data_IF_764646769458
#
_entry.id   IF_764646769458
#
_cell.length_a   1.000
_cell.length_b   1.000
_cell.length_c   1.000
_cell.angle_alpha   90.00
_cell.angle_beta   90.00
_cell.angle_gamma   90.00
#
_symmetry.space_group_name_H-M   'P 1'
#
loop_
_entity.id
_entity.type
_entity.pdbx_description
1 polymer ?
#
# COMPACT_ATOMS: atom_id res chain seq x y z
N UNK A 1 0.39 10.17 15.50
CA UNK A 1 0.47 9.88 14.48
C UNK A 1 1.13 9.26 12.76
N UNK A 2 2.14 9.08 12.67
CA UNK A 2 2.97 9.61 11.11
C UNK A 2 2.51 8.33 10.69
N UNK A 3 2.17 8.95 9.24
CA UNK A 3 2.33 7.82 8.17
C UNK A 3 3.64 7.74 8.00
N UNK A 4 4.01 6.25 7.30
CA UNK A 4 5.39 5.84 7.14
C UNK A 4 6.04 6.67 6.16
N UNK A 5 7.21 7.11 6.20
CA UNK A 5 7.88 8.08 5.06
C UNK A 5 8.30 7.02 4.04
N UNK A 6 8.30 7.51 3.14
CA UNK A 6 9.14 6.96 2.08
C UNK A 6 9.89 7.75 0.88
N UNK A 7 10.81 7.41 0.24
CA UNK A 7 11.32 8.01 -1.31
C UNK A 7 10.75 7.26 -2.44
N UNK A 8 9.99 8.25 -3.14
CA UNK A 8 9.38 7.40 -4.20
C UNK A 8 10.29 7.13 -4.89
N UNK A 9 11.65 7.54 -5.65
CA UNK A 9 12.31 7.18 -6.15
C UNK A 9 12.73 5.91 -6.13
N UNK A 10 13.09 5.72 -5.05
CA UNK A 10 14.31 4.56 -3.78
C UNK A 10 13.30 3.32 -4.03
N UNK A 11 11.89 3.07 -4.27
CA UNK A 11 10.70 2.22 -4.31
C UNK A 11 11.11 1.11 -5.36
N UNK A 12 11.78 -0.04 -4.51
CA UNK A 12 11.89 -0.87 -5.89
C UNK A 12 11.37 -2.76 -5.29
N UNK A 13 11.20 -3.21 -5.89
CA UNK A 13 10.96 -4.76 -5.30
C UNK A 13 12.43 -5.65 -4.75
N UNK A 14 12.00 -6.37 -3.84
CA UNK A 14 13.54 -7.23 -3.68
C UNK A 14 13.21 -8.90 -3.99
N UNK A 15 14.26 -9.61 -4.43
CA UNK A 15 13.63 -11.09 -4.65
C UNK A 15 13.01 -11.58 -4.08
N UNK A 16 11.98 -11.96 -4.38
CA UNK A 16 11.10 -12.90 -3.75
C UNK A 16 9.93 -12.33 -4.01
N UNK A 17 9.43 -11.47 -5.10
CA UNK A 17 8.23 -10.91 -5.43
C UNK A 17 7.41 -11.62 -6.02
N UNK A 18 6.18 -10.90 -5.69
CA UNK A 18 5.12 -11.82 -7.00
C UNK A 18 4.64 -10.71 -7.80
N UNK A 19 4.21 -9.97 -8.68
CA UNK A 19 4.04 -8.85 -9.46
C UNK A 19 2.67 -9.07 -10.10
N UNK A 20 1.93 -8.05 -10.16
CA UNK A 20 1.09 -8.12 -10.95
C UNK A 20 0.77 -6.72 -11.82
N UNK A 21 0.45 -7.00 -13.39
CA UNK A 21 0.87 -5.70 -14.04
C UNK A 21 -1.04 -5.40 -14.12
N UNK A 22 -1.76 -4.32 -13.77
CA UNK A 22 -2.68 -3.42 -13.89
C UNK A 22 -2.67 -2.35 -14.51
N UNK A 23 -3.73 -1.39 -15.01
CA UNK A 23 -4.28 -0.19 -14.82
C UNK A 23 -4.55 0.46 -13.89
N UNK A 24 -3.60 1.49 -13.70
CA UNK A 24 -4.37 2.93 -12.76
C UNK A 24 -5.50 3.27 -13.15
N UNK A 25 -6.16 3.33 -12.28
CA UNK A 25 -7.79 4.25 -12.05
C UNK A 25 -7.34 5.32 -11.72
N UNK A 26 -6.33 5.75 -10.62
CA UNK A 26 -5.77 7.09 -10.26
C UNK A 26 -4.41 7.29 -10.43
N UNK A 27 -4.33 8.65 -10.39
CA UNK A 27 -2.91 9.04 -10.13
C UNK A 27 -2.24 8.09 -8.81
N UNK A 28 -1.11 7.43 -9.39
CA UNK A 28 -0.23 6.70 -7.83
C UNK A 28 0.82 7.15 -7.92
N UNK A 29 1.53 7.20 -7.00
CA UNK A 29 3.08 7.37 -6.72
C UNK A 29 3.73 6.35 -6.26
N UNK A 30 5.02 5.85 -6.36
CA UNK A 30 5.50 4.19 -5.93
C UNK A 30 5.72 4.80 -4.39
N UNK A 31 5.30 3.34 -4.09
CA UNK A 31 5.30 2.82 -2.67
C UNK A 31 3.71 2.45 -2.05
N UNK A 32 2.55 3.05 -2.66
CA UNK A 32 1.56 3.50 -2.06
C UNK A 32 0.91 1.98 -2.39
N UNK A 33 -0.01 1.87 -0.88
CA UNK A 33 -0.65 0.51 -0.67
C UNK A 33 -2.15 1.07 -2.12
N UNK A 34 -1.87 -0.17 -2.70
CA UNK A 34 -3.37 -0.09 -3.41
C UNK A 34 -4.55 -0.85 -3.38
N UNK A 35 -5.86 -0.78 -3.79
CA UNK A 35 -6.90 -1.36 -3.97
C UNK A 35 -7.48 -1.31 -5.52
N UNK A 36 -8.18 -2.77 -5.54
CA UNK A 36 -8.68 -2.75 -6.86
C UNK A 36 -9.94 -2.14 -6.81
N UNK A 37 -10.25 -1.32 -7.67
CA UNK A 37 -11.81 -0.62 -7.67
C UNK A 37 -12.69 -1.28 -8.80
N UNK A 38 -13.03 -2.76 -9.06
CA UNK A 38 -13.79 -3.33 -9.57
C UNK A 38 -13.24 -2.94 -11.29
N UNK A 39 -14.01 -2.37 -12.33
CA UNK A 39 -13.76 -2.15 -13.49
C UNK A 39 -12.80 -0.68 -13.98
N UNK A 40 -12.60 0.16 -13.01
CA UNK A 40 -12.09 0.99 -12.72
C UNK A 40 -10.30 1.12 -12.53
N UNK A 41 -9.37 0.08 -11.99
CA UNK A 41 -8.40 -0.31 -11.93
C UNK A 41 -7.67 -0.02 -10.80
N UNK A 42 -6.54 0.15 -10.59
CA UNK A 42 -5.78 0.38 -9.14
C UNK A 42 -6.15 1.48 -8.52
N UNK A 43 -6.32 1.78 -7.08
CA UNK A 43 -6.78 3.32 -6.77
C UNK A 43 -5.77 3.29 -5.25
N UNK A 44 -5.47 4.63 -5.05
CA UNK A 44 -4.94 4.20 -3.79
C UNK A 44 -5.57 4.01 -2.31
N UNK A 45 -5.33 3.22 -1.80
CA UNK A 45 -6.03 2.33 -0.52
C UNK A 45 -6.36 3.62 0.70
N UNK A 46 -7.57 3.18 1.29
CA UNK A 46 -7.50 4.21 2.34
C UNK A 46 -8.71 3.64 3.31
N UNK A 47 -8.39 4.18 4.48
CA UNK A 47 -9.25 2.98 5.94
C UNK A 47 -10.47 3.93 6.12
N UNK A 48 -10.76 4.91 5.21
CA UNK A 48 -12.68 5.49 5.23
C UNK A 48 -13.17 4.91 5.39
N UNK A 49 -13.16 4.16 4.36
CA UNK A 49 -14.04 3.04 3.23
C UNK A 49 -13.68 1.49 3.47
N UNK A 50 -14.59 0.49 3.84
CA UNK A 50 -14.61 -0.98 4.06
C UNK A 50 -13.77 -1.33 2.31
N UNK A 51 -14.36 -0.52 0.95
CA UNK A 51 -13.87 -1.46 -0.44
C UNK A 51 -12.60 -0.80 -0.34
N UNK A 52 -12.30 0.60 -0.13
CA UNK A 52 -10.99 1.11 -0.23
C UNK A 52 -9.90 0.79 0.95
N UNK A 53 -10.19 -0.04 2.26
CA UNK A 53 -9.51 -0.22 2.87
C UNK A 53 -9.12 -1.40 2.26
N UNK A 54 -9.17 -2.04 1.78
CA UNK A 54 -9.04 -3.45 0.82
C UNK A 54 -7.42 -3.62 0.27
N UNK A 55 -6.81 -3.40 0.76
CA UNK A 55 -5.27 -3.36 0.16
C UNK A 55 -4.90 -4.41 -0.79
N UNK A 56 -4.50 -4.67 -1.89
CA UNK A 56 -4.30 -5.87 -2.18
C UNK A 56 -2.56 -5.75 -3.17
N UNK A 57 -1.89 -5.13 -2.48
CA UNK A 57 -0.47 -4.62 -2.60
C UNK A 57 0.07 -3.45 -2.45
N UNK A 58 1.20 -2.96 -3.28
CA UNK A 58 1.65 -1.34 -3.13
C UNK A 58 2.30 -1.58 -4.33
N UNK A 59 1.99 -0.46 -5.29
CA UNK A 59 2.41 0.06 -6.32
C UNK A 59 3.86 -0.02 -6.33
N UNK A 60 4.26 -0.34 -7.68
CA UNK A 60 6.47 0.39 -7.44
C UNK A 60 6.61 0.69 -8.91
N UNK A 61 6.05 0.56 -9.90
CA UNK A 61 6.60 1.19 -10.75
C UNK A 61 5.61 1.10 -12.29
N UNK A 62 5.95 1.84 -13.36
CA UNK A 62 5.29 1.95 -15.07
C UNK A 62 5.88 1.29 -15.69
N UNK A 63 7.25 1.01 -15.46
CA UNK A 63 8.57 0.61 -16.60
C UNK A 63 9.36 1.80 -17.07
N UNK A 64 8.79 3.08 -16.73
CA UNK A 64 9.35 4.22 -17.07
C UNK A 64 10.75 4.92 -16.28
N UNK A 65 10.53 4.78 -15.11
CA UNK A 65 11.67 5.53 -14.39
C UNK A 65 10.61 6.68 -13.53
N UNK A 66 9.65 7.07 -13.98
CA UNK A 66 8.85 7.56 -13.64
C UNK A 66 7.80 7.74 -11.72
N UNK A 67 8.00 8.44 -11.29
CA UNK A 67 7.34 8.47 -9.72
C UNK A 67 6.34 9.30 -9.59
N UNK A 68 5.36 9.47 -10.63
CA UNK A 68 4.02 9.85 -10.74
C UNK A 68 2.98 8.89 -11.87
N UNK A 69 2.63 7.91 -11.95
CA UNK A 69 1.65 7.19 -12.56
C UNK A 69 0.69 7.88 -13.18
N UNK A 70 0.43 8.20 -14.31
CA UNK A 70 -1.91 9.12 -14.20
C UNK A 70 -2.47 7.82 -14.72
N UNK A 71 -3.92 7.85 -14.12
CA UNK A 71 -4.77 7.21 -14.74
C UNK A 71 -4.74 6.43 -15.56
N UNK A 72 -5.02 5.54 -15.88
CA UNK A 72 -4.91 4.69 -17.64
C UNK A 72 -3.72 4.12 -17.50
N UNK A 73 -2.57 4.37 -17.05
CA UNK A 73 -1.25 3.61 -17.03
C UNK A 73 -0.94 2.23 -16.79
N UNK A 74 -0.37 1.48 -17.26
CA UNK A 74 -0.55 0.38 -16.71
C UNK A 74 0.82 0.46 -15.98
N UNK A 75 0.92 -0.52 -14.59
CA UNK A 75 1.44 -0.51 -13.63
C UNK A 75 1.93 -1.59 -12.84
N UNK A 76 3.13 -1.78 -12.11
CA UNK A 76 3.57 -3.11 -11.83
C UNK A 76 3.06 -2.89 -9.99
N UNK A 77 2.68 -3.97 -9.82
CA UNK A 77 2.33 -4.05 -8.09
C UNK A 77 2.72 -5.30 -7.91
N UNK A 78 3.27 -5.11 -6.32
CA UNK A 78 3.93 -6.71 -5.45
C UNK A 78 2.50 -6.41 -5.00
N UNK A 79 2.32 -7.99 -4.82
CA UNK A 79 0.84 -8.68 -4.57
C UNK A 79 1.81 -9.39 -3.03
N UNK A 80 2.56 -9.91 -2.97
CA UNK A 80 3.42 -10.54 -2.17
C UNK A 80 4.75 -10.42 -2.12
N UNK A 81 5.75 -10.27 -1.26
CA UNK A 81 7.01 -9.95 -1.00
C UNK A 81 7.51 -8.80 -0.64
N UNK A 82 9.19 -8.68 -0.18
CA UNK A 82 9.54 -7.30 -0.08
C UNK A 82 9.84 -6.40 -0.60
N UNK A 83 9.56 -5.19 -0.21
CA UNK A 83 9.48 -3.62 -1.43
C UNK A 83 10.54 -2.85 -0.30
N UNK A 84 11.71 -2.31 -1.04
CA UNK A 84 12.18 -1.23 -0.31
C UNK A 84 12.26 0.36 -0.88
N UNK A 85 12.45 1.39 0.05
CA UNK A 85 12.42 2.67 0.09
C UNK A 85 11.99 3.66 1.01
N UNK A 86 11.37 2.60 1.81
CA UNK A 86 10.78 3.14 3.08
C UNK A 86 11.66 3.94 4.21
N UNK A 87 11.35 4.83 5.55
CA UNK A 87 12.14 4.96 6.17
C UNK A 87 11.52 4.72 7.46
N UNK A 88 12.66 4.19 8.81
CA UNK A 88 12.25 4.20 10.19
C UNK A 88 11.34 3.58 10.57
N UNK A 89 10.97 2.62 9.90
CA UNK A 89 10.26 1.52 10.28
C UNK A 89 10.58 0.75 11.56
N UNK A 90 9.60 0.46 12.25
CA UNK A 90 9.79 -0.83 13.54
C UNK A 90 9.95 -2.20 13.40
N UNK A 91 11.05 -2.82 12.70
CA UNK A 91 11.35 -4.30 12.35
C UNK A 91 9.91 -4.80 13.11
N UNK A 92 10.04 -5.80 12.53
CA UNK A 92 8.39 -6.85 13.01
C UNK A 92 6.91 -6.37 13.25
N UNK A 93 7.24 -5.34 12.91
CA UNK A 93 5.88 -4.51 13.68
C UNK A 93 4.56 -4.76 12.60
N UNK A 94 3.92 -4.81 12.40
CA UNK A 94 2.89 -4.71 11.24
C UNK A 94 2.37 -3.44 10.72
N UNK A 95 1.83 -3.37 9.31
CA UNK A 95 1.82 -2.32 8.78
C UNK A 95 0.48 -2.45 8.29
N UNK A 96 -0.61 -1.27 8.45
CA UNK A 96 -1.80 -1.17 8.29
C UNK A 96 -1.86 -0.04 7.07
N UNK A 97 -3.30 0.12 6.48
CA UNK A 97 -3.61 1.15 5.74
C UNK A 97 -4.05 2.55 6.78
N UNK A 98 -3.36 3.33 5.88
CA UNK A 98 -3.54 4.69 6.70
C UNK A 98 -4.89 5.36 6.31
N UNK A 99 -5.23 6.05 7.23
CA UNK A 99 -6.59 7.33 6.44
C UNK A 99 -6.07 8.22 5.49
N UNK A 100 -4.51 8.33 5.41
CA UNK A 100 -4.28 9.27 4.47
C UNK A 100 -4.38 8.28 2.97
N UNK A 101 -4.94 8.72 1.88
CA UNK A 101 -4.87 8.03 0.86
C UNK A 101 -3.32 7.46 -0.04
N UNK A 102 -3.20 6.00 0.06
CA UNK A 102 -2.16 5.75 -0.82
C UNK A 102 -1.38 5.11 0.57
N UNK A 103 -1.29 6.13 1.59
CA UNK A 103 -0.29 5.85 2.97
C UNK A 103 -0.54 4.88 3.89
N UNK A 104 0.36 4.63 4.49
CA UNK A 104 0.63 3.60 5.53
C UNK A 104 1.24 3.56 6.74
N UNK A 105 0.85 3.13 7.47
CA UNK A 105 1.09 3.49 9.06
C UNK A 105 1.36 2.10 10.31
N UNK A 106 2.11 1.96 10.69
CA UNK A 106 2.33 0.68 11.77
C UNK A 106 1.69 0.91 13.17
N UNK A 107 1.25 2.11 13.26
CA UNK A 107 -0.15 2.48 13.72
C UNK A 107 -1.53 1.91 13.47
N UNK A 108 -2.57 1.30 14.13
CA UNK A 108 -3.61 1.14 13.30
C UNK A 108 -4.86 2.18 13.52
N UNK A 109 -5.67 2.67 12.65
CA UNK A 109 -6.29 3.80 12.98
C UNK A 109 -6.98 3.39 14.41
N UNK A 110 -7.68 4.76 14.51
CA UNK A 110 -8.33 4.36 16.33
C UNK A 110 -9.32 5.33 15.99
N UNK A 111 -10.09 6.30 14.84
CA UNK A 111 -11.35 6.87 14.80
C UNK A 111 -12.59 5.94 14.57
N UNK A 112 -13.55 6.22 15.53
CA UNK A 112 -15.14 5.78 15.05
C UNK A 112 -15.08 5.97 13.69
N UNK A 113 -15.47 4.52 12.46
CA UNK A 113 -16.07 4.30 11.81
C UNK A 113 -14.58 3.94 10.86
N UNK A 114 -13.26 4.22 10.86
CA UNK A 114 -12.22 3.84 10.01
C UNK A 114 -12.75 2.55 9.84
N UNK A 115 -11.33 1.64 9.41
CA UNK A 115 -10.92 0.23 8.90
C UNK A 115 -9.40 0.12 9.69
N UNK A 116 -9.53 -1.25 9.91
CA UNK A 116 -8.23 -1.74 10.51
C UNK A 116 -7.89 -2.56 8.88
N UNK A 117 -6.88 -2.86 8.39
CA UNK A 117 -6.64 -3.26 7.45
C UNK A 117 -5.00 -3.36 7.56
N UNK A 118 -4.54 -4.76 7.42
CA UNK A 118 -2.94 -4.73 7.46
C UNK A 118 -2.74 -5.30 5.88
N UNK A 119 -1.44 -4.41 5.84
CA UNK A 119 -0.63 -4.89 4.44
C UNK A 119 0.42 -5.59 4.34
N UNK A 120 1.23 -6.06 6.05
CA UNK A 120 2.13 -6.40 5.70
C UNK A 120 2.99 -6.27 7.19
N UNK A 121 4.16 -6.17 7.34
CA UNK A 121 4.86 -5.94 7.58
C UNK A 121 6.47 -5.12 7.77
N UNK A 122 7.00 -4.95 8.53
CA UNK A 122 8.38 -4.44 8.43
C UNK A 122 9.26 -5.72 8.64
N UNK A 123 10.35 -6.03 7.52
CA UNK A 123 11.35 -6.83 7.73
C UNK A 123 12.49 -6.09 7.96
N UNK A 124 12.75 -4.80 7.58
CA UNK A 124 13.65 -3.75 8.26
C UNK A 124 13.29 -2.60 8.50
N UNK A 125 13.86 -1.77 8.46
CA UNK A 125 13.26 0.08 8.79
C UNK A 125 12.88 0.26 7.53
N UNK A 126 13.66 0.06 6.44
CA UNK A 126 13.10 0.26 5.10
C UNK A 126 12.10 -0.57 4.19
N UNK A 127 12.49 -1.37 4.79
CA UNK A 127 11.91 -2.81 3.81
C UNK A 127 10.46 -3.55 4.55
N UNK A 128 9.22 -3.37 3.77
CA UNK A 128 7.72 -3.72 3.53
C UNK A 128 8.15 -5.34 3.19
N UNK A 129 7.35 -5.90 4.41
CA UNK A 129 7.17 -6.85 3.45
C UNK A 129 5.34 -7.19 3.21
N UNK A 130 5.37 -6.98 1.67
CA UNK A 130 4.09 -6.99 1.52
C UNK A 130 3.11 -8.22 1.44
N UNK A 131 2.01 -8.25 2.60
CA UNK A 131 1.08 -9.28 2.75
C UNK A 131 0.27 -9.28 3.08
N UNK A 132 -0.98 -8.69 1.94
CA UNK A 132 -2.07 -8.41 2.70
C UNK A 132 -2.97 -9.17 3.27
N UNK A 133 -3.76 -9.06 4.58
CA UNK A 133 -4.54 -10.19 5.46
C UNK A 133 -5.98 -10.09 3.72
N UNK A 134 -6.21 -11.81 4.36
CA UNK A 134 -7.22 -12.64 3.75
C UNK A 134 -8.45 -11.95 4.15
N UNK A 135 -8.53 -11.42 5.24
CA UNK A 135 -9.87 -10.83 5.70
C UNK A 135 -10.56 -10.02 5.75
N UNK A 136 -12.14 -9.63 5.53
CA UNK A 136 -12.01 -8.50 5.27
C UNK A 136 -11.77 -7.18 6.53
N UNK A 137 -12.15 -5.91 6.15
CA UNK A 137 -11.18 -5.00 7.41
C UNK A 137 -11.86 -5.16 8.72
N UNK A 138 -11.59 -4.57 9.52
CA UNK A 138 -12.36 -4.78 11.07
C UNK A 138 -12.73 -2.75 10.88
N UNK A 139 -14.06 -2.92 11.15
CA UNK A 139 -13.79 -1.21 11.68
C UNK A 139 -13.94 -0.82 13.00
N UNK A 140 -13.95 0.06 13.33
CA UNK A 140 -13.73 0.70 14.39
C UNK A 140 -14.83 1.25 15.26
N UNK A 141 -15.74 0.71 16.05
CA UNK A 141 -16.65 1.09 16.64
C UNK A 141 -17.07 2.38 16.53
N UNK A 142 -18.05 2.46 16.84
CA UNK A 142 -18.65 4.37 17.05
C UNK A 142 -19.19 4.04 18.35
#
# INVERSE_FOLDING_TARGET
>A
MADITLTAASIRPLNGTILRRGLAGATLTPGQAVYLDGANGWKPADADAVASAQARGVVISDGSGSVSFAAGTNVDIVVFGPVTGYASMTVGAPVYVSVTAGAMDQTAPTAAGDYVFEVGWAEAAATLFVNPQVKVPTVIPT
#
